data_IF_672341197654
#
_entry.id   IF_672341197654
#
_cell.length_a   1.000
_cell.length_b   1.000
_cell.length_c   1.000
_cell.angle_alpha   90.00
_cell.angle_beta   90.00
_cell.angle_gamma   90.00
#
_symmetry.space_group_name_H-M   'P 1'
#
loop_
_entity.id
_entity.type
_entity.pdbx_description
1 polymer ?
#
# COMPACT_ATOMS: atom_id res chain seq x y z
N UNK A 1 -4.33 3.47 -19.20
CA UNK A 1 -3.39 3.89 -18.25
C UNK A 1 -4.13 3.43 -16.91
N UNK A 2 -3.18 2.49 -15.79
CA UNK A 2 -3.73 2.18 -14.89
C UNK A 2 -4.00 3.79 -13.53
N UNK A 3 -5.28 3.55 -13.04
CA UNK A 3 -5.66 4.86 -12.35
C UNK A 3 -4.59 4.76 -10.98
N UNK A 4 -3.88 5.51 -10.64
CA UNK A 4 -3.11 5.63 -9.23
C UNK A 4 -3.84 5.89 -8.06
N UNK A 5 -4.02 5.22 -7.04
CA UNK A 5 -4.55 5.24 -5.82
C UNK A 5 -3.48 5.14 -4.86
N UNK A 6 -3.83 6.31 -3.45
CA UNK A 6 -3.21 6.22 -2.56
C UNK A 6 -3.89 5.58 -1.20
N UNK A 7 -3.57 5.39 -0.19
CA UNK A 7 -4.49 4.30 0.62
C UNK A 7 -3.62 4.83 1.95
N UNK A 8 -4.76 6.30 2.67
CA UNK A 8 -4.29 6.60 4.05
C UNK A 8 -5.37 5.60 5.16
N UNK A 9 -4.36 5.19 6.25
CA UNK A 9 -4.83 4.23 6.96
C UNK A 9 -4.49 2.53 5.86
N UNK A 10 -3.22 1.90 6.44
CA UNK A 10 -2.83 0.87 6.28
C UNK A 10 -3.11 -0.08 7.51
N UNK A 11 -4.63 0.13 7.95
CA UNK A 11 -5.13 -1.29 8.51
C UNK A 11 -5.29 -2.12 8.33
N UNK A 12 -6.32 -3.27 8.89
CA UNK A 12 -6.91 -4.67 8.12
C UNK A 12 -7.18 -3.97 7.05
N UNK A 13 -8.68 -2.99 6.29
CA UNK A 13 -9.00 -2.94 5.19
C UNK A 13 -7.75 -2.62 4.13
N UNK A 14 -7.50 -1.27 4.60
CA UNK A 14 -6.01 -1.17 3.32
C UNK A 14 -5.25 -2.15 2.75
N UNK A 15 -4.56 -2.99 3.77
CA UNK A 15 -4.30 -4.34 3.99
C UNK A 15 -4.62 -5.07 2.95
N UNK A 16 -5.89 -5.09 3.02
CA UNK A 16 -7.03 -6.00 2.06
C UNK A 16 -7.11 -5.61 0.66
N UNK A 17 -7.41 -4.30 0.65
CA UNK A 17 -7.51 -3.75 -0.77
C UNK A 17 -6.28 -4.22 -1.54
N UNK A 18 -5.07 -3.99 -0.62
CA UNK A 18 -3.70 -4.33 -1.31
C UNK A 18 -3.93 -5.55 -1.85
N UNK A 19 -4.42 -6.50 -1.18
CA UNK A 19 -4.14 -8.27 -1.01
C UNK A 19 -5.21 -8.23 -2.25
N UNK A 20 -6.08 -7.58 -2.19
CA UNK A 20 -7.54 -8.11 -3.35
C UNK A 20 -7.11 -7.69 -4.78
N UNK A 21 -6.21 -6.84 -4.75
CA UNK A 21 -5.69 -5.81 -6.01
C UNK A 21 -4.48 -7.10 -7.26
N UNK A 22 -3.69 -7.80 -5.52
CA UNK A 22 -3.01 -8.31 -6.61
C UNK A 22 -3.17 -10.54 -6.44
N UNK A 23 -4.02 -10.27 -5.32
CA UNK A 23 -4.92 -12.05 -5.62
C UNK A 23 -5.52 -11.51 -7.31
N UNK A 24 -6.63 -10.64 -7.14
CA UNK A 24 -7.22 -10.16 -8.64
C UNK A 24 -6.37 -10.26 -9.65
N UNK A 25 -5.07 -10.01 -9.83
CA UNK A 25 -4.04 -9.60 -10.51
C UNK A 25 -5.08 -8.26 -11.53
N UNK A 26 -5.06 -7.37 -10.51
CA UNK A 26 -5.71 -6.14 -11.40
C UNK A 26 -4.62 -4.98 -11.53
N UNK A 27 -3.63 -5.22 -11.12
CA UNK A 27 -2.47 -4.13 -11.06
C UNK A 27 -2.48 -3.61 -12.17
N UNK A 28 -3.23 -4.05 -13.60
CA UNK A 28 -3.08 -3.16 -14.68
C UNK A 28 -4.23 -2.03 -14.92
N UNK A 29 -5.35 -2.45 -13.93
CA UNK A 29 -6.26 -1.16 -13.61
C UNK A 29 -6.42 -0.30 -12.84
N UNK A 30 -5.61 -0.23 -11.73
CA UNK A 30 -4.58 0.03 -10.35
C UNK A 30 -4.01 0.00 -9.88
N UNK A 31 -3.01 0.95 -9.54
CA UNK A 31 -1.61 0.93 -8.90
C UNK A 31 -1.42 2.03 -7.39
N UNK A 32 -1.33 0.99 -6.43
CA UNK A 32 -1.44 2.06 -5.44
C UNK A 32 0.62 2.30 -5.68
N UNK A 33 -0.15 3.81 -5.48
CA UNK A 33 1.97 4.46 -5.30
C UNK A 33 2.08 4.92 -3.97
N UNK A 34 1.32 4.93 -3.45
CA UNK A 34 1.55 5.03 -2.06
C UNK A 34 0.59 4.83 -0.62
N UNK A 35 0.96 4.48 0.43
CA UNK A 35 0.38 4.19 1.56
C UNK A 35 0.81 5.36 2.99
N UNK A 36 0.12 5.75 3.56
CA UNK A 36 -0.12 6.43 4.48
C UNK A 36 -0.34 5.85 6.17
N UNK A 37 0.60 5.34 7.02
CA UNK A 37 0.78 4.66 8.27
C UNK A 37 0.92 5.15 9.33
N UNK A 38 0.62 5.45 10.73
CA UNK A 38 1.76 5.12 11.93
C UNK A 38 3.06 4.96 12.34
N UNK A 39 2.24 2.95 11.58
CA UNK A 39 3.44 2.05 11.51
C UNK A 39 4.82 1.96 10.25
N UNK A 40 6.03 1.96 10.83
CA UNK A 40 7.15 1.98 9.30
C UNK A 40 6.79 0.81 8.81
N UNK A 41 7.58 1.29 7.52
CA UNK A 41 7.65 0.23 6.09
C UNK A 41 8.22 -1.75 6.98
N UNK A 42 8.61 -1.62 7.72
CA UNK A 42 9.15 -2.97 8.58
C UNK A 42 8.07 -3.63 8.89
N UNK A 43 6.80 -3.28 9.48
CA UNK A 43 5.70 -3.36 10.46
C UNK A 43 4.74 -3.66 9.07
N UNK A 44 4.47 -2.71 8.69
CA UNK A 44 3.59 -2.69 7.16
C UNK A 44 3.72 -4.06 6.62
N UNK A 45 4.87 -4.10 6.11
CA UNK A 45 5.67 -5.50 5.58
C UNK A 45 5.20 -6.97 6.13
N UNK A 46 5.06 -6.94 7.27
CA UNK A 46 5.38 -8.13 7.88
C UNK A 46 3.62 -8.03 8.00
N UNK A 47 2.89 -7.23 8.27
CA UNK A 47 1.67 -7.49 8.43
C UNK A 47 0.65 -7.63 7.32
N UNK A 48 1.15 -7.11 5.90
CA UNK A 48 0.77 -7.75 4.95
C UNK A 48 0.96 -9.29 4.30
N UNK A 49 2.47 -9.19 4.65
CA UNK A 49 3.03 -10.95 5.03
C UNK A 49 2.11 -12.07 5.58
N UNK A 50 1.43 -11.12 6.75
CA UNK A 50 1.21 -12.40 7.63
C UNK A 50 -0.58 -11.93 7.77
N UNK A 51 -1.64 -12.43 7.69
CA UNK A 51 -2.70 -11.79 7.97
C UNK A 51 -3.26 -13.57 8.55
N UNK A 52 -3.92 -13.57 10.07
CA UNK A 52 -4.69 -14.15 10.47
C UNK A 52 -5.84 -14.77 10.18
N UNK A 53 -6.49 -14.00 9.56
CA UNK A 53 -7.73 -14.32 8.70
C UNK A 53 -8.23 -15.21 7.42
N UNK A 54 -6.57 -14.58 6.52
CA UNK A 54 -6.66 -14.57 5.30
C UNK A 54 -5.40 -15.30 4.93
N UNK A 55 -4.36 -15.42 6.04
CA UNK A 55 -3.40 -16.77 5.58
C UNK A 55 -2.69 -15.61 5.45
N UNK A 56 -1.44 -15.85 4.77
CA UNK A 56 0.01 -15.71 4.18
C UNK A 56 -0.07 -14.98 2.75
N UNK A 57 0.01 -13.80 2.56
CA UNK A 57 0.29 -13.06 1.19
C UNK A 57 1.16 -14.02 0.55
N UNK A 58 0.10 -14.18 -0.84
CA UNK A 58 0.73 -14.81 -1.75
C UNK A 58 1.86 -14.55 -2.63
N UNK A 59 2.13 -12.79 -2.78
CA UNK A 59 3.25 -12.40 -3.21
C UNK A 59 4.48 -12.08 -2.57
N UNK A 60 5.37 -11.72 -3.09
CA UNK A 60 6.59 -11.62 -2.43
C UNK A 60 6.66 -10.15 -1.66
N UNK A 61 6.79 -9.84 -0.47
CA UNK A 61 7.05 -8.42 0.28
C UNK A 61 8.65 -7.79 0.24
N UNK A 62 8.95 -6.81 0.02
CA UNK A 62 9.93 -6.43 0.48
C UNK A 62 9.88 -5.06 1.35
N UNK A 63 10.93 -4.56 2.32
CA UNK A 63 11.32 -3.25 2.40
C UNK A 63 12.13 -2.59 1.67
N UNK A 64 12.06 -1.32 1.03
CA UNK A 64 13.44 -0.70 0.41
C UNK A 64 13.60 0.80 1.08
N UNK A 65 13.85 0.74 2.19
CA UNK A 65 14.24 2.28 3.18
C UNK A 65 12.65 2.84 3.69
N UNK A 66 12.01 3.56 2.98
CA UNK A 66 10.84 3.43 3.12
C UNK A 66 9.39 2.87 2.48
N UNK A 67 9.85 2.47 1.53
CA UNK A 67 9.04 1.79 0.51
C UNK A 67 8.71 0.44 0.88
N UNK A 68 7.70 -0.05 0.75
CA UNK A 68 7.09 -1.50 0.20
C UNK A 68 7.40 -1.73 -0.84
N UNK A 69 7.88 -3.04 -0.91
CA UNK A 69 8.00 -3.94 -2.58
C UNK A 69 7.46 -4.70 -2.95
N UNK A 70 5.82 -4.68 -3.46
CA UNK A 70 5.10 -5.78 -3.87
C UNK A 70 5.26 -6.46 -5.38
N UNK A 71 6.05 -7.59 -5.27
CA UNK A 71 6.31 -8.24 -6.69
C UNK A 71 6.88 -7.69 -7.34
N UNK A 72 7.84 -6.47 -7.36
CA UNK A 72 8.61 -5.79 -7.69
C UNK A 72 8.30 -4.62 -7.63
N UNK A 73 6.23 -3.82 -7.70
CA UNK A 73 5.98 -2.81 -7.78
C UNK A 73 6.47 -1.89 -6.01
N UNK A 74 7.27 -0.87 -6.47
CA UNK A 74 7.74 0.11 -5.12
C UNK A 74 6.04 0.68 -4.90
N UNK A 75 6.01 1.08 -3.75
CA UNK A 75 5.01 1.94 -2.66
C UNK A 75 5.38 2.43 -1.92
N UNK A 76 4.86 3.85 -1.73
CA UNK A 76 6.10 4.98 -0.80
C UNK A 76 5.07 4.47 0.76
N UNK A 77 6.00 4.58 1.71
CA UNK A 77 5.27 4.20 2.91
C UNK A 77 5.40 6.15 3.84
N UNK A 78 4.52 6.64 3.97
CA UNK A 78 4.27 7.73 4.30
C UNK A 78 3.83 7.88 5.89
N UNK A 79 3.88 8.36 7.12
CA UNK A 79 3.85 8.70 8.38
C UNK A 79 3.48 10.06 8.50
N UNK A 80 2.21 10.77 7.85
CA UNK A 80 1.84 11.67 8.49
C UNK A 80 0.69 11.91 9.16
N UNK A 81 0.37 12.45 10.17
CA UNK A 81 -1.13 12.41 10.80
C UNK A 81 -2.22 13.55 10.44
N UNK A 82 -1.76 14.39 10.03
CA UNK A 82 -2.55 15.30 9.42
C UNK A 82 -2.65 14.89 7.30
N UNK A 83 -4.08 14.41 7.18
CA UNK A 83 -4.12 14.23 5.69
C UNK A 83 -3.64 15.56 4.92
N UNK A 84 -4.32 16.54 5.35
CA UNK A 84 -3.76 17.66 4.25
C UNK A 84 -2.17 17.78 3.99
N UNK A 85 -1.63 17.47 5.10
CA UNK A 85 -0.10 17.63 4.18
C UNK A 85 0.47 16.35 3.60
N UNK A 86 -0.49 15.21 3.00
CA UNK A 86 0.14 14.20 2.38
C UNK A 86 0.13 14.67 1.12
N UNK A 87 1.43 14.19 0.50
CA UNK A 87 1.87 15.01 -0.72
C UNK A 87 1.44 14.28 -1.81
N UNK A 88 0.06 14.23 -1.92
CA UNK A 88 -1.02 13.35 -3.24
C UNK A 88 -0.60 13.33 -4.35
N UNK A 89 -0.62 15.05 -4.51
CA UNK A 89 -0.56 15.58 -5.94
C UNK A 89 1.08 15.47 -6.47
N UNK A 90 2.25 15.48 -5.84
CA UNK A 90 3.74 14.92 -6.06
C UNK A 90 3.83 13.56 -6.10
N UNK A 91 3.27 13.08 -5.74
CA UNK A 91 3.20 11.51 -5.62
C UNK A 91 2.19 11.45 -6.84
N UNK A 92 1.61 12.04 -7.87
CA UNK A 92 0.33 11.53 -9.08
C UNK A 92 -0.88 10.44 -8.50
N UNK A 93 -0.93 10.30 -7.15
CA UNK A 93 -2.27 10.00 -6.94
C UNK A 93 -3.55 10.54 -7.61
N UNK A 94 -4.32 9.89 -7.93
CA UNK A 94 -6.03 9.94 -8.37
C UNK A 94 -6.45 9.88 -7.55
N UNK A 95 -6.99 8.77 -7.24
CA UNK A 95 -8.09 8.82 -5.89
C UNK A 95 -7.12 8.61 -4.57
N UNK A 96 -8.30 8.64 -3.41
CA UNK A 96 -7.50 7.95 -1.98
C UNK A 96 -8.62 7.32 -1.25
N UNK A 97 -8.06 5.96 -0.94
CA UNK A 97 -9.25 5.26 -0.17
C UNK A 97 -8.55 5.76 1.13
N UNK A 98 -10.03 6.20 2.01
CA UNK A 98 -9.88 6.26 3.38
C UNK A 98 -10.39 5.61 4.39
#
# INVERSE_FOLDING_TARGET
MAIKVGINGYGRIGRNVLRALYEGKRTGELQIVAVNDLGDAKINAHLTQHDTVHGRFPGEVKVDGDSLVVNGDRIRVLAERDPAKLPWGSLGVDYVFE
#
